data_IF_794580888740
#
_entry.id   IF_794580888740
#
_cell.length_a   1.000
_cell.length_b   1.000
_cell.length_c   1.000
_cell.angle_alpha   90.00
_cell.angle_beta   90.00
_cell.angle_gamma   90.00
#
_symmetry.space_group_name_H-M   'P 1'
#
loop_
_entity.id
_entity.type
_entity.pdbx_description
1 polymer ?
#
# COMPACT_ATOMS: atom_id res chain seq x y z
N UNK A 1 26.68 -37.47 -41.23
CA UNK A 1 26.31 -36.81 -39.75
C UNK A 1 25.52 -35.55 -40.29
N UNK A 2 24.10 -35.11 -39.70
CA UNK A 2 23.68 -33.51 -39.99
C UNK A 2 23.03 -33.25 -39.07
N UNK A 3 23.75 -32.38 -38.13
CA UNK A 3 23.87 -31.69 -36.77
C UNK A 3 22.78 -30.96 -36.77
N UNK A 4 21.59 -30.97 -36.18
CA UNK A 4 20.15 -30.06 -36.27
C UNK A 4 20.35 -28.85 -35.26
N UNK A 5 21.11 -27.26 -35.47
CA UNK A 5 21.33 -27.05 -34.34
C UNK A 5 19.56 -26.34 -34.26
N UNK A 6 18.98 -26.19 -33.18
CA UNK A 6 17.57 -25.93 -32.68
C UNK A 6 18.28 -25.28 -31.77
N UNK A 7 17.71 -23.71 -32.67
CA UNK A 7 17.89 -22.35 -31.62
C UNK A 7 16.66 -22.18 -30.86
N UNK A 8 17.05 -21.97 -30.06
CA UNK A 8 15.79 -21.75 -28.58
C UNK A 8 15.69 -20.53 -28.45
N UNK A 9 14.35 -20.09 -28.96
CA UNK A 9 14.13 -18.41 -28.87
C UNK A 9 13.22 -18.38 -27.45
N UNK A 10 14.24 -17.66 -26.39
CA UNK A 10 13.53 -17.09 -25.37
C UNK A 10 12.92 -16.08 -25.63
N UNK A 11 11.19 -16.19 -25.71
CA UNK A 11 10.95 -14.89 -25.65
C UNK A 11 10.67 -14.61 -23.92
N UNK A 12 11.35 -13.33 -24.03
CA UNK A 12 11.23 -12.75 -22.82
C UNK A 12 10.25 -11.63 -22.66
N UNK A 13 8.80 -11.94 -22.29
CA UNK A 13 7.98 -11.17 -22.17
C UNK A 13 8.24 -10.06 -21.23
N UNK A 14 8.87 -8.78 -21.12
CA UNK A 14 8.75 -8.10 -20.12
C UNK A 14 7.65 -7.53 -19.74
N UNK A 15 6.10 -7.86 -19.02
CA UNK A 15 5.06 -6.99 -18.96
C UNK A 15 5.89 -5.95 -17.55
N UNK A 16 6.45 -4.98 -17.79
CA UNK A 16 7.12 -3.84 -16.92
C UNK A 16 5.95 -2.53 -17.00
N UNK A 17 4.54 -3.29 -16.29
CA UNK A 17 3.71 -2.70 -16.02
C UNK A 17 4.05 -1.62 -14.21
N UNK A 18 4.95 -0.94 -14.55
CA UNK A 18 5.23 -0.23 -13.54
C UNK A 18 4.30 0.02 -12.60
N UNK A 19 4.53 -0.47 -10.80
CA UNK A 19 3.50 0.09 -10.04
C UNK A 19 3.73 1.57 -9.56
N UNK A 20 2.54 2.34 -9.77
CA UNK A 20 2.66 3.51 -9.24
C UNK A 20 1.66 3.80 -8.34
N UNK A 21 1.93 4.11 -6.97
CA UNK A 21 1.42 3.86 -5.72
C UNK A 21 1.20 5.58 -5.43
N UNK A 22 -0.07 6.13 -5.35
CA UNK A 22 -0.19 7.62 -5.07
C UNK A 22 -0.22 8.15 -3.75
N UNK A 23 0.47 9.49 -3.58
CA UNK A 23 0.80 10.02 -2.30
C UNK A 23 -0.85 10.11 -1.62
N UNK A 24 -1.05 9.86 -0.60
CA UNK A 24 -2.57 10.12 -0.02
C UNK A 24 -2.34 11.09 0.87
N UNK A 25 -3.29 12.39 0.31
CA UNK A 25 -3.29 13.55 1.69
C UNK A 25 -4.47 13.48 2.47
N UNK A 26 -4.68 13.52 3.71
CA UNK A 26 -5.53 13.82 4.29
C UNK A 26 -6.41 15.35 4.55
N UNK A 27 -7.43 15.67 3.84
CA UNK A 27 -8.01 17.02 3.08
C UNK A 27 -9.19 17.07 3.70
N UNK A 28 -9.61 17.19 5.41
CA UNK A 28 -10.92 17.39 5.73
C UNK A 28 -11.58 18.54 5.84
N UNK A 29 -12.76 18.20 5.73
CA UNK A 29 -14.13 19.67 5.62
C UNK A 29 -14.77 19.56 7.06
N UNK A 30 -14.77 20.50 7.21
CA UNK A 30 -15.85 20.43 8.58
C UNK A 30 -15.17 19.65 9.73
N UNK A 31 -15.96 18.93 10.23
CA UNK A 31 -16.01 18.41 11.44
C UNK A 31 -15.34 16.66 11.20
N UNK A 32 -14.79 16.49 9.93
CA UNK A 32 -14.19 15.15 9.20
C UNK A 32 -13.14 15.17 10.28
N UNK A 33 -12.47 13.95 11.21
CA UNK A 33 -11.48 13.55 11.26
C UNK A 33 -10.53 12.80 10.20
N UNK A 34 -10.87 12.52 9.40
CA UNK A 34 -10.30 11.06 8.22
C UNK A 34 -11.10 11.78 6.77
N UNK A 35 -10.47 12.47 5.80
CA UNK A 35 -11.35 12.67 4.35
C UNK A 35 -11.45 11.30 3.75
N UNK A 36 -12.54 11.39 2.76
CA UNK A 36 -13.16 9.99 2.52
C UNK A 36 -12.48 10.12 0.91
N UNK A 37 -11.68 11.15 0.54
CA UNK A 37 -10.45 10.73 -0.11
C UNK A 37 -9.17 10.21 -0.23
N UNK A 38 -8.73 10.39 1.43
CA UNK A 38 -8.21 9.62 2.15
C UNK A 38 -7.90 8.00 2.23
N UNK A 39 -9.14 8.30 2.39
CA UNK A 39 -9.69 6.25 2.42
C UNK A 39 -9.39 6.08 1.00
N UNK A 40 -9.94 6.76 0.35
CA UNK A 40 -9.71 6.37 -1.01
C UNK A 40 -8.97 6.04 -1.62
N UNK A 41 -7.89 6.95 -1.96
CA UNK A 41 -6.14 6.89 -2.21
C UNK A 41 -5.74 5.51 -0.96
N UNK A 42 -6.01 5.42 0.38
CA UNK A 42 -5.13 4.23 0.53
C UNK A 42 -5.53 2.99 -0.02
N UNK A 43 -6.81 3.02 -0.26
CA UNK A 43 -7.56 1.60 -0.40
C UNK A 43 -7.32 1.39 -1.67
N UNK A 44 -7.17 2.19 -2.88
CA UNK A 44 -6.78 1.59 -3.84
C UNK A 44 -5.22 1.59 -4.01
N UNK A 45 -4.29 2.33 -2.99
CA UNK A 45 -3.21 2.16 -3.44
C UNK A 45 -2.85 0.64 -2.61
N UNK A 46 -3.40 -0.12 -1.65
CA UNK A 46 -3.51 -1.96 -1.22
C UNK A 46 -4.36 -2.52 -2.34
N UNK A 47 -5.08 -2.09 -2.87
CA UNK A 47 -6.00 -2.77 -3.80
C UNK A 47 -4.45 -3.39 -4.89
N UNK A 48 -3.96 -2.09 -5.61
CA UNK A 48 -2.91 -2.30 -6.67
C UNK A 48 -1.97 -2.42 -5.91
N UNK A 49 -1.09 -3.12 -4.63
CA UNK A 49 -0.32 -3.74 -4.68
C UNK A 49 -0.67 -5.39 -4.29
N UNK A 50 -2.46 -5.63 -4.01
CA UNK A 50 -2.84 -7.02 -4.11
C UNK A 50 -2.59 -7.63 -5.66
N UNK A 51 -2.57 -6.78 -6.17
CA UNK A 51 -2.50 -7.44 -7.70
C UNK A 51 -1.06 -7.25 -7.93
N UNK A 52 -0.15 -7.21 -7.79
CA UNK A 52 0.89 -6.48 -8.35
C UNK A 52 1.83 -8.14 -7.52
N UNK A 53 1.32 -8.44 -6.19
CA UNK A 53 2.17 -9.43 -5.70
C UNK A 53 1.05 -10.66 -6.15
N UNK A 54 1.87 -11.49 -7.09
CA UNK A 54 1.43 -13.01 -7.75
C UNK A 54 1.14 -13.85 -6.86
N UNK A 55 0.29 -13.59 -5.42
CA UNK A 55 0.39 -14.77 -4.49
C UNK A 55 -1.23 -14.47 -4.30
N UNK A 56 -1.93 -15.15 -3.65
CA UNK A 56 -3.07 -14.83 -2.79
C UNK A 56 -3.01 -13.84 -1.38
N UNK A 57 -2.88 -12.38 -1.44
CA UNK A 57 -2.83 -11.23 -0.67
C UNK A 57 -4.50 -10.96 -0.74
N UNK A 58 -4.34 -11.05 0.74
CA UNK A 58 -5.84 -10.05 0.68
C UNK A 58 -6.04 -9.09 1.51
N UNK A 59 -5.56 -7.60 1.75
CA UNK A 59 -6.00 -6.37 2.20
C UNK A 59 -6.90 -6.22 2.82
N UNK A 60 -7.09 -5.36 3.69
CA UNK A 60 -8.46 -5.29 4.29
C UNK A 60 -8.22 -3.75 3.39
N UNK A 61 -10.02 -3.42 3.44
CA UNK A 61 -10.57 -1.96 3.35
C UNK A 61 -10.74 -1.51 4.97
N UNK A 62 -10.09 -0.14 4.71
CA UNK A 62 -9.93 0.41 5.71
C UNK A 62 -11.07 1.61 5.55
N UNK A 63 -11.95 1.85 6.71
CA UNK A 63 -12.38 3.28 7.03
C UNK A 63 -12.94 3.27 8.24
N UNK A 64 -12.51 4.81 8.37
CA UNK A 64 -12.94 5.26 9.70
C UNK A 64 -14.54 5.97 9.99
N UNK A 65 -15.23 4.91 10.57
CA UNK A 65 -16.60 5.63 10.87
C UNK A 65 -17.12 6.19 11.40
N UNK A 66 -16.46 6.81 13.22
CA UNK A 66 -16.46 7.69 13.61
C UNK A 66 -16.36 9.27 12.81
N UNK A 67 -17.40 9.93 12.89
CA UNK A 67 -17.09 11.18 11.48
C UNK A 67 -16.02 12.15 12.44
N UNK A 68 -16.14 12.50 13.59
CA UNK A 68 -15.34 13.57 14.62
C UNK A 68 -14.28 12.87 14.90
N UNK A 69 -13.57 11.83 14.69
CA UNK A 69 -12.58 11.62 15.28
C UNK A 69 -11.79 10.22 14.60
N UNK A 70 -10.24 10.34 14.46
CA UNK A 70 -9.90 9.16 13.74
C UNK A 70 -9.89 7.57 14.93
N UNK A 71 -10.55 6.95 14.58
CA UNK A 71 -10.83 5.58 15.27
C UNK A 71 -9.81 4.77 14.93
N UNK A 72 -9.28 3.70 16.52
CA UNK A 72 -8.80 2.63 16.81
C UNK A 72 -8.72 1.50 15.85
N UNK A 73 -9.76 1.71 15.13
CA UNK A 73 -9.95 0.58 13.93
C UNK A 73 -9.33 0.76 12.77
N UNK A 74 -9.39 2.17 12.28
CA UNK A 74 -9.07 2.67 11.02
C UNK A 74 -7.62 2.21 10.68
N UNK A 75 -6.77 3.04 12.42
CA UNK A 75 -5.22 2.93 12.26
C UNK A 75 -4.65 1.56 12.62
N UNK A 76 -5.24 0.97 12.99
CA UNK A 76 -5.14 -0.94 13.68
C UNK A 76 -5.08 -1.58 11.88
N UNK A 77 -6.12 -1.11 11.09
CA UNK A 77 -6.29 -1.64 9.74
C UNK A 77 -5.42 -0.87 8.79
N UNK A 78 -4.73 0.07 8.40
CA UNK A 78 -3.26 0.27 8.06
C UNK A 78 -2.25 -0.64 8.58
N UNK A 79 -2.69 -0.73 9.69
CA UNK A 79 -0.85 -1.11 10.56
C UNK A 79 -1.21 -2.82 9.88
N UNK A 80 -2.12 -3.53 10.32
CA UNK A 80 -2.48 -5.08 9.59
C UNK A 80 -1.86 -5.11 8.39
N UNK A 81 -2.55 -4.32 7.28
CA UNK A 81 -2.20 -4.11 5.86
C UNK A 81 -0.71 -4.26 5.27
N UNK A 82 -0.24 -3.35 6.08
CA UNK A 82 0.90 -2.87 5.93
C UNK A 82 2.12 -3.96 6.09
N UNK A 83 1.53 -4.50 7.50
CA UNK A 83 2.40 -6.15 8.35
C UNK A 83 2.27 -7.46 7.62
N UNK A 84 0.87 -7.48 6.86
CA UNK A 84 1.03 -8.48 5.85
C UNK A 84 1.56 -8.50 4.72
N UNK A 85 1.84 -7.25 4.14
CA UNK A 85 2.48 -6.99 2.97
C UNK A 85 4.13 -7.29 3.15
N UNK A 86 4.48 -6.63 3.96
CA UNK A 86 6.29 -6.57 4.83
C UNK A 86 6.30 -8.45 5.11
N UNK A 87 5.32 -9.14 5.62
CA UNK A 87 5.83 -10.38 5.99
C UNK A 87 5.34 -11.04 4.51
N UNK A 88 5.19 -10.53 3.19
CA UNK A 88 4.51 -11.17 2.27
C UNK A 88 5.95 -11.15 1.31
N UNK A 89 6.81 -9.58 1.32
CA UNK A 89 7.68 -9.29 0.36
C UNK A 89 9.18 -10.10 1.43
N UNK A 90 8.66 -9.97 2.43
CA UNK A 90 9.70 -11.01 3.50
C UNK A 90 11.25 -9.85 3.92
N UNK A 91 12.02 -10.44 3.80
CA UNK A 91 13.23 -9.88 4.74
C UNK A 91 13.42 -8.83 4.03
N UNK A 92 13.07 -8.15 2.59
CA UNK A 92 13.65 -7.80 1.39
C UNK A 92 13.55 -5.78 2.65
N UNK A 93 12.20 -5.99 2.94
CA UNK A 93 11.72 -4.37 3.41
C UNK A 93 11.34 -4.68 4.88
N UNK A 94 11.30 -3.47 4.94
CA UNK A 94 10.98 -2.91 6.69
C UNK A 94 9.69 -1.80 6.51
N UNK A 95 8.79 -2.01 6.52
CA UNK A 95 7.83 -0.98 7.21
C UNK A 95 7.55 -0.64 8.40
N UNK A 96 7.13 1.02 8.34
CA UNK A 96 7.09 1.98 9.38
C UNK A 96 5.91 1.63 10.28
N UNK A 97 5.72 1.18 11.62
CA UNK A 97 4.23 1.58 12.11
C UNK A 97 4.16 2.70 12.35
N UNK A 98 3.02 3.27 11.81
CA UNK A 98 2.52 4.77 11.98
C UNK A 98 1.43 4.76 13.18
N UNK A 99 2.20 6.03 13.47
CA UNK A 99 1.13 6.25 15.16
C UNK A 99 0.63 7.72 14.76
N UNK A 100 -0.78 7.81 14.87
CA UNK A 100 -1.28 9.18 15.17
C UNK A 100 -1.46 9.51 16.68
N UNK A 101 -1.32 10.88 17.17
CA UNK A 101 -1.20 10.66 18.47
C UNK A 101 -2.94 12.12 18.70
N UNK A 102 -2.87 12.71 17.06
CA UNK A 102 -4.10 13.76 17.42
C UNK A 102 -5.60 12.25 17.87
N UNK A 103 -6.52 12.91 17.95
CA UNK A 103 -7.61 11.94 18.09
C UNK A 103 -8.71 12.65 16.91
N UNK A 104 -9.07 14.15 16.88
CA UNK A 104 -9.24 15.01 16.39
C UNK A 104 -9.55 15.24 14.95
N UNK A 105 -7.79 14.60 14.42
CA UNK A 105 -7.51 14.48 12.94
C UNK A 105 -6.50 13.65 12.58
N UNK A 106 -6.00 13.37 11.74
CA UNK A 106 -4.84 12.65 11.09
C UNK A 106 -3.56 13.86 11.57
N UNK A 107 -2.41 13.53 12.14
CA UNK A 107 -1.24 13.89 12.34
C UNK A 107 -0.54 14.04 10.57
N UNK A 108 0.34 15.14 10.66
CA UNK A 108 1.27 15.15 8.99
C UNK A 108 2.25 13.59 9.06
N UNK A 109 2.31 13.74 10.47
CA UNK A 109 3.78 12.70 10.68
C UNK A 109 3.27 10.96 10.20
N UNK A 110 1.73 11.02 10.87
CA UNK A 110 0.66 10.02 10.75
C UNK A 110 0.80 10.10 8.91
N UNK A 111 0.23 10.57 7.97
CA UNK A 111 0.05 10.97 6.77
C UNK A 111 1.48 10.69 5.61
N UNK A 112 2.67 11.27 6.48
CA UNK A 112 3.95 11.15 5.97
C UNK A 112 4.27 9.70 5.83
N UNK A 113 4.31 9.03 7.31
CA UNK A 113 5.04 7.54 7.71
C UNK A 113 3.87 6.70 6.56
N UNK A 114 2.54 6.69 6.63
CA UNK A 114 2.12 6.02 5.72
C UNK A 114 2.59 6.02 4.29
N UNK A 115 2.58 7.28 3.44
CA UNK A 115 3.21 7.52 2.49
C UNK A 115 4.70 7.10 2.29
N UNK A 116 5.64 6.50 3.01
CA UNK A 116 6.87 6.27 2.98
C UNK A 116 6.59 5.48 2.75
N UNK A 117 5.77 4.59 3.86
CA UNK A 117 5.19 2.91 3.41
C UNK A 117 5.36 2.31 1.76
N UNK A 118 4.39 3.03 1.57
CA UNK A 118 3.76 3.54 0.06
C UNK A 118 5.53 3.58 -1.03
N UNK A 119 6.08 4.56 -0.77
CA UNK A 119 7.16 4.27 -1.56
C UNK A 119 8.32 3.56 -1.32
N UNK A 120 8.13 2.78 -0.06
CA UNK A 120 9.62 1.72 0.04
C UNK A 120 8.55 0.82 -0.48
N UNK A 121 7.41 0.01 -0.87
CA UNK A 121 6.62 -1.09 -1.43
C UNK A 121 6.92 -0.82 -2.86
N UNK A 122 7.00 0.40 -3.39
CA UNK A 122 6.46 0.91 -4.92
C UNK A 122 8.09 0.42 -5.43
N UNK A 123 9.06 0.68 -4.56
CA UNK A 123 10.31 0.67 -4.91
C UNK A 123 10.92 -0.78 -4.75
N UNK A 124 10.32 -1.71 -3.94
CA UNK A 124 10.32 -3.55 -4.01
C UNK A 124 10.05 -4.04 -5.15
N UNK A 125 8.69 -3.68 -5.13
CA UNK A 125 7.71 -4.35 -6.16
C UNK A 125 8.29 -3.37 -7.72
N UNK A 126 9.17 -2.50 -8.08
CA UNK A 126 9.64 -2.27 -9.26
C UNK A 126 10.81 -3.18 -9.78
#
# INVERSE_FOLDING_TARGET
>A
MKTLLATAVMIFSFNANALFLNSCYNTTFGDEAVSYSYESCLNRNFREIEREVDEIMFLNRCSNFPRNMVSYSFTSCLTRNFREIERKLGNSIFLNRCTSFRTDTLDFSFTSCVNRNFRTIERELR
#
